data_IF_669694457340
#
_entry.id   IF_669694457340
#
_cell.length_a   1.000
_cell.length_b   1.000
_cell.length_c   1.000
_cell.angle_alpha   90.00
_cell.angle_beta   90.00
_cell.angle_gamma   90.00
#
_symmetry.space_group_name_H-M   'P 1'
#
loop_
_entity.id
_entity.type
_entity.pdbx_description
1 polymer ?
#
# COMPACT_ATOMS: atom_id res chain seq x y z
N UNK A 1 -6.60 -15.15 -2.18
CA UNK A 1 -7.73 -13.87 -2.54
C UNK A 1 -6.15 -12.77 -3.51
N UNK A 2 -5.09 -12.63 -3.31
CA UNK A 2 -3.87 -12.10 -4.17
C UNK A 2 -2.73 -13.20 -4.31
N UNK A 3 -2.93 -13.63 -5.45
CA UNK A 3 -1.61 -14.38 -6.08
C UNK A 3 -0.51 -13.58 -6.93
N UNK A 4 0.80 -14.14 -6.47
CA UNK A 4 1.89 -13.65 -7.40
C UNK A 4 2.86 -14.92 -7.40
N UNK A 5 2.71 -14.83 -8.86
CA UNK A 5 3.58 -16.04 -9.50
C UNK A 5 4.96 -15.49 -10.49
N UNK A 6 6.17 -15.84 -9.91
CA UNK A 6 7.69 -15.36 -10.30
C UNK A 6 7.06 -14.08 -11.24
N UNK A 7 7.10 -13.31 -9.87
CA UNK A 7 6.99 -11.70 -10.25
C UNK A 7 8.56 -11.16 -10.94
N UNK A 8 8.48 -10.83 -11.56
CA UNK A 8 10.05 -9.65 -12.14
C UNK A 8 9.83 -8.63 -12.58
N UNK A 9 10.24 -7.39 -12.31
CA UNK A 9 10.34 -6.14 -13.18
C UNK A 9 11.66 -5.48 -13.37
N UNK A 10 11.93 -5.24 -14.17
CA UNK A 10 13.42 -4.82 -14.68
C UNK A 10 12.92 -3.57 -15.43
N UNK A 11 13.73 -2.47 -14.83
CA UNK A 11 14.53 -1.27 -15.99
C UNK A 11 15.84 -1.00 -16.84
N UNK A 12 15.92 -1.39 -17.89
CA UNK A 12 17.26 -1.74 -18.56
C UNK A 12 18.11 -2.82 -17.67
N UNK A 13 18.74 -2.51 -17.07
CA UNK A 13 19.56 -3.49 -17.02
C UNK A 13 19.39 -3.73 -15.36
N UNK A 14 18.86 -2.72 -14.27
CA UNK A 14 18.59 -2.67 -12.55
C UNK A 14 17.15 -3.34 -12.68
N UNK A 15 17.11 -4.97 -11.78
CA UNK A 15 16.19 -5.74 -11.66
C UNK A 15 15.43 -5.00 -10.60
N UNK A 16 14.30 -4.22 -10.31
CA UNK A 16 13.78 -3.81 -9.13
C UNK A 16 12.73 -4.80 -8.09
N UNK A 17 12.21 -6.08 -9.25
CA UNK A 17 11.25 -7.20 -8.35
C UNK A 17 11.83 -8.34 -9.16
N UNK A 18 12.59 -9.41 -8.35
CA UNK A 18 13.66 -10.71 -8.88
C UNK A 18 12.62 -11.66 -8.60
N UNK A 19 11.87 -12.18 -9.40
CA UNK A 19 11.63 -13.20 -9.20
C UNK A 19 10.31 -14.04 -7.79
N UNK A 20 9.95 -13.07 -7.21
CA UNK A 20 9.03 -13.25 -5.97
C UNK A 20 7.84 -13.45 -6.48
N UNK A 21 7.45 -14.92 -5.45
CA UNK A 21 6.01 -15.29 -5.61
C UNK A 21 5.26 -15.66 -4.02
N UNK A 22 4.15 -15.06 -3.86
CA UNK A 22 3.42 -15.28 -2.75
C UNK A 22 1.95 -15.04 -3.02
N UNK A 23 1.24 -15.19 -1.68
CA UNK A 23 -0.06 -15.24 -1.63
C UNK A 23 -0.44 -14.40 -0.44
N UNK A 24 -1.86 -14.18 -0.62
CA UNK A 24 -2.27 -13.32 0.63
C UNK A 24 -3.71 -13.72 0.65
N UNK A 25 -4.44 -14.17 1.81
CA UNK A 25 -5.83 -15.00 1.77
C UNK A 25 -6.78 -13.69 2.14
N UNK A 26 -7.71 -14.15 1.97
CA UNK A 26 -9.39 -13.09 2.11
C UNK A 26 -9.37 -12.96 3.41
N UNK A 27 -9.49 -11.49 3.72
CA UNK A 27 -9.49 -11.25 5.29
C UNK A 27 -8.11 -10.67 5.75
N UNK A 28 -6.84 -11.31 5.10
CA UNK A 28 -5.66 -11.16 5.47
C UNK A 28 -5.42 -9.80 5.56
N UNK A 29 -4.40 -9.15 7.16
CA UNK A 29 -3.39 -8.43 6.49
C UNK A 29 -1.63 -8.83 6.30
N UNK A 30 -1.92 -8.40 5.36
CA UNK A 30 -0.14 -8.92 5.19
C UNK A 30 0.67 -7.73 5.07
N UNK A 31 1.76 -7.62 5.30
CA UNK A 31 2.79 -6.72 5.30
C UNK A 31 3.80 -6.86 4.34
N UNK A 32 4.14 -6.37 3.39
CA UNK A 32 5.36 -6.45 2.72
C UNK A 32 6.87 -5.25 3.87
N UNK A 33 7.65 -6.19 4.36
CA UNK A 33 8.15 -5.13 5.10
C UNK A 33 9.66 -5.51 4.40
N UNK A 34 10.77 -4.23 4.02
CA UNK A 34 11.94 -4.00 3.40
C UNK A 34 12.04 -2.66 3.58
N UNK A 35 13.55 -2.52 3.64
CA UNK A 35 14.20 -0.84 3.08
C UNK A 35 13.59 -0.44 1.93
N UNK A 36 13.80 1.36 1.74
CA UNK A 36 14.06 1.50 1.04
C UNK A 36 14.69 0.72 -0.28
N UNK A 37 13.88 0.86 -1.57
CA UNK A 37 14.20 0.41 -2.72
C UNK A 37 14.86 -0.88 -3.19
N UNK A 38 14.31 -1.58 -1.45
CA UNK A 38 13.85 -2.66 -1.92
C UNK A 38 12.77 -3.67 -2.75
N UNK A 39 11.88 -2.82 -3.52
CA UNK A 39 11.03 -3.26 -4.31
C UNK A 39 9.19 -3.19 -3.91
N UNK A 40 9.55 -2.98 -2.96
CA UNK A 40 7.89 -2.94 -2.42
C UNK A 40 6.74 -1.91 -3.28
N UNK A 41 7.41 -0.47 -3.43
CA UNK A 41 6.42 0.30 -4.11
C UNK A 41 6.31 -0.03 -5.23
N UNK A 42 7.19 -1.06 -6.35
CA UNK A 42 6.75 -1.07 -7.46
C UNK A 42 6.15 -2.58 -7.64
N UNK A 43 6.31 -3.61 -6.76
CA UNK A 43 5.10 -4.48 -6.67
C UNK A 43 4.03 -3.67 -6.47
N UNK A 44 3.35 -3.10 -5.38
CA UNK A 44 2.32 -1.84 -5.46
C UNK A 44 1.67 -1.38 -6.69
N UNK A 45 2.81 -0.85 -7.26
CA UNK A 45 2.47 -0.23 -8.52
C UNK A 45 2.45 -1.70 -9.58
N UNK A 46 2.64 -2.84 -9.39
CA UNK A 46 2.28 -3.74 -10.83
C UNK A 46 1.00 -4.38 -10.33
N UNK A 47 0.78 -4.41 -8.86
CA UNK A 47 -0.58 -5.13 -8.57
C UNK A 47 -1.46 -4.55 -8.93
N UNK A 48 -1.63 -3.30 -8.68
CA UNK A 48 -2.14 -1.82 -8.95
C UNK A 48 -2.65 -1.53 -10.04
N UNK A 49 -2.54 -2.13 -11.22
CA UNK A 49 -2.25 -1.77 -12.79
C UNK A 49 -1.29 -0.47 -13.16
N UNK A 50 -1.01 0.01 -12.51
CA UNK A 50 -0.04 0.88 -12.52
C UNK A 50 1.67 1.01 -13.24
N UNK A 51 1.76 -0.36 -13.65
CA UNK A 51 3.17 -0.76 -13.96
C UNK A 51 3.20 -2.23 -14.62
N UNK A 52 3.06 -2.85 -15.66
CA UNK A 52 3.34 -3.86 -16.30
C UNK A 52 4.28 -4.46 -15.47
N UNK A 53 4.58 -5.96 -15.26
CA UNK A 53 5.64 -6.97 -15.19
C UNK A 53 6.38 -6.84 -16.47
N UNK A 54 7.90 -7.13 -16.38
CA UNK A 54 8.60 -7.88 -17.33
C UNK A 54 7.96 -9.45 -17.36
N UNK A 55 7.89 -9.94 -16.46
CA UNK A 55 7.54 -11.37 -16.62
C UNK A 55 6.83 -11.92 -15.31
N UNK A 56 6.50 -13.23 -15.36
CA UNK A 56 5.63 -13.41 -13.90
C UNK A 56 3.64 -13.36 -14.41
N UNK A 57 2.81 -13.80 -13.33
CA UNK A 57 1.74 -13.27 -13.41
C UNK A 57 1.09 -13.06 -11.70
N UNK A 58 0.21 -11.68 -12.01
CA UNK A 58 -0.86 -11.74 -10.68
C UNK A 58 -1.78 -11.96 -11.10
N UNK A 59 -3.13 -12.88 -9.99
CA UNK A 59 -4.51 -12.28 -9.90
C UNK A 59 -4.78 -11.45 -8.43
N UNK A 60 -5.68 -10.76 -8.80
CA UNK A 60 -6.92 -10.03 -7.51
C UNK A 60 -7.54 -10.63 -7.98
N UNK A 61 -8.58 -11.00 -6.67
CA UNK A 61 -9.79 -11.86 -6.51
C UNK A 61 -10.10 -12.72 -7.48
N UNK A 62 -9.31 -13.28 -8.14
CA UNK A 62 -9.45 -14.11 -9.52
C UNK A 62 -9.06 -13.86 -10.59
N UNK A 63 -8.86 -12.35 -10.78
CA UNK A 63 -8.95 -11.91 -12.13
C UNK A 63 -7.14 -10.95 -12.23
N UNK A 64 -6.85 -11.15 -13.70
CA UNK A 64 -5.88 -11.35 -14.07
C UNK A 64 -5.69 -9.75 -14.76
N UNK A 65 -5.28 -8.99 -13.40
CA UNK A 65 -4.83 -7.40 -13.93
C UNK A 65 -4.69 -6.50 -15.11
N UNK A 66 -3.61 -7.62 -15.97
CA UNK A 66 -2.89 -7.43 -16.84
C UNK A 66 -4.12 -7.45 -18.20
N UNK A 67 -5.13 -8.15 -18.42
CA UNK A 67 -5.95 -8.33 -18.88
C UNK A 67 -7.63 -7.71 -18.14
N UNK A 68 -7.51 -7.23 -17.52
CA UNK A 68 -9.24 -7.47 -17.18
C UNK A 68 -8.76 -6.13 -16.07
N UNK A 69 -8.45 -4.66 -16.87
CA UNK A 69 -7.78 -3.44 -15.92
C UNK A 69 -9.23 -3.12 -15.39
N UNK A 70 -9.86 -2.90 -15.57
CA UNK A 70 -11.42 -2.13 -15.14
C UNK A 70 -11.67 -2.95 -14.06
N UNK A 71 -12.38 -4.26 -14.34
CA UNK A 71 -12.90 -5.10 -13.53
C UNK A 71 -11.93 -5.18 -12.08
N UNK A 72 -10.72 -5.78 -12.29
CA UNK A 72 -9.63 -5.46 -11.24
C UNK A 72 -9.42 -4.30 -10.14
N UNK A 73 -9.79 -3.05 -10.64
CA UNK A 73 -9.63 -1.72 -10.29
C UNK A 73 -10.85 -1.65 -9.24
N UNK A 74 -11.87 -2.06 -9.94
CA UNK A 74 -13.00 -2.45 -8.92
C UNK A 74 -13.15 -3.12 -7.38
N UNK A 75 -11.92 -4.07 -7.46
CA UNK A 75 -11.57 -5.06 -6.40
C UNK A 75 -10.58 -4.55 -5.70
N UNK A 76 -10.22 -3.50 -5.67
CA UNK A 76 -9.38 -2.54 -4.86
C UNK A 76 -9.40 -1.38 -4.92
N UNK A 77 -9.15 -1.02 -3.38
CA UNK A 77 -8.32 0.66 -2.94
C UNK A 77 -6.96 0.48 -3.42
N UNK A 78 -6.94 1.88 -3.19
CA UNK A 78 -5.37 1.94 -3.22
C UNK A 78 -5.58 3.64 -2.43
N UNK A 79 -4.30 3.38 -1.43
CA UNK A 79 -3.40 4.15 -1.08
C UNK A 79 -2.02 4.71 -0.84
N UNK A 80 -1.34 5.79 -1.68
CA UNK A 80 -0.06 5.69 -2.18
C UNK A 80 0.76 6.61 -1.52
N UNK A 81 2.05 6.67 -0.94
CA UNK A 81 3.40 7.51 0.02
C UNK A 81 2.70 8.46 -0.19
N UNK A 82 2.73 9.27 -1.47
CA UNK A 82 1.93 10.47 -2.16
C UNK A 82 0.68 10.69 -2.23
N UNK A 83 0.17 11.72 -1.10
CA UNK A 83 -1.14 12.54 -0.90
C UNK A 83 -1.85 12.71 -2.48
N UNK A 84 -2.62 11.96 -2.97
CA UNK A 84 -4.01 12.36 -3.88
C UNK A 84 -4.84 12.91 -4.07
N UNK A 85 -5.34 13.32 -2.87
CA UNK A 85 -6.30 14.41 -2.68
C UNK A 85 -6.49 15.86 -3.00
N UNK A 86 -7.07 15.96 -3.56
CA UNK A 86 -6.99 17.52 -4.04
C UNK A 86 -7.61 18.56 -3.35
N UNK A 87 -6.88 19.31 -2.99
CA UNK A 87 -6.87 20.47 -1.80
C UNK A 87 -7.23 21.39 -1.92
N UNK A 88 -8.05 21.63 -3.02
CA UNK A 88 -9.08 23.20 -3.30
C UNK A 88 -10.52 22.74 -3.33
N UNK A 89 -10.49 21.06 -3.28
CA UNK A 89 -12.06 20.76 -2.60
C UNK A 89 -12.10 20.00 -1.22
N UNK A 90 -13.33 20.17 -0.94
CA UNK A 90 -13.54 19.57 0.68
C UNK A 90 -13.38 17.91 0.98
N UNK A 91 -13.45 17.69 1.84
CA UNK A 91 -13.74 16.31 2.35
C UNK A 91 -14.85 15.71 2.11
N UNK A 92 -15.76 16.04 1.73
CA UNK A 92 -17.14 15.30 0.72
C UNK A 92 -16.81 15.50 -0.56
N UNK A 93 -16.42 16.69 -1.18
CA UNK A 93 -16.19 16.97 -2.54
C UNK A 93 -15.16 15.68 -3.09
N UNK A 94 -14.53 15.28 -2.56
CA UNK A 94 -12.91 14.61 -2.46
C UNK A 94 -13.47 13.20 -2.78
N UNK A 95 -14.82 12.42 -1.72
CA UNK A 95 -15.24 11.50 -1.90
C UNK A 95 -16.39 11.27 -2.73
N UNK A 96 -16.95 12.20 -3.24
CA UNK A 96 -18.23 12.66 -4.12
C UNK A 96 -18.10 12.17 -5.20
N UNK A 97 -16.82 12.92 -5.87
CA UNK A 97 -15.85 12.50 -6.88
C UNK A 97 -15.53 11.40 -7.14
N UNK A 98 -14.78 11.09 -6.22
CA UNK A 98 -13.98 9.48 -6.41
C UNK A 98 -15.39 8.30 -6.91
N UNK A 99 -16.83 8.86 -5.85
CA UNK A 99 -17.86 7.52 -6.15
C UNK A 99 -17.96 8.30 -7.28
N UNK A 100 -18.37 8.61 -8.22
CA UNK A 100 -18.64 8.85 -9.20
C UNK A 100 -18.15 8.53 -10.58
N UNK A 101 -16.43 8.52 -10.18
CA UNK A 101 -15.97 7.57 -11.16
C UNK A 101 -15.52 6.18 -10.92
N UNK A 102 -16.05 5.86 -9.97
CA UNK A 102 -16.21 4.51 -9.66
C UNK A 102 -17.89 3.69 -9.60
N UNK A 103 -18.53 5.05 -10.65
CA UNK A 103 -19.76 4.81 -10.61
C UNK A 103 -21.05 3.93 -9.67
N UNK A 104 -20.79 4.33 -8.76
CA UNK A 104 -21.67 4.38 -7.01
C UNK A 104 -23.09 5.15 -7.83
N UNK A 105 -23.75 4.44 -7.38
CA UNK A 105 -25.14 5.43 -7.30
C UNK A 105 -25.39 6.49 -6.33
N UNK A 106 -25.95 7.14 -6.37
CA UNK A 106 -25.95 8.81 -5.78
C UNK A 106 -26.50 8.17 -4.60
N UNK A 107 -27.64 7.77 -4.33
CA UNK A 107 -28.04 7.74 -2.83
C UNK A 107 -27.03 6.45 -1.95
N UNK A 108 -26.56 5.13 -2.47
CA UNK A 108 -25.82 4.56 -2.11
C UNK A 108 -24.16 5.49 -1.74
N UNK A 109 -23.77 6.52 -2.54
CA UNK A 109 -22.74 7.00 -2.29
C UNK A 109 -22.83 8.08 -1.24
N UNK A 110 -23.83 8.55 -0.80
CA UNK A 110 -24.05 9.67 0.21
C UNK A 110 -24.46 8.54 0.76
N UNK A 111 -24.80 7.67 1.27
CA UNK A 111 -24.49 6.79 2.18
C UNK A 111 -23.90 6.28 2.80
N UNK A 112 -22.80 6.11 1.99
CA UNK A 112 -21.01 5.20 2.51
C UNK A 112 -20.31 6.64 2.50
N UNK A 113 -20.58 8.28 1.91
CA UNK A 113 -19.39 9.15 2.57
C UNK A 113 -19.99 9.38 3.90
N UNK A 114 -21.18 9.41 4.27
CA UNK A 114 -21.72 9.46 5.78
C UNK A 114 -20.90 8.58 6.60
N UNK A 115 -21.42 7.41 6.55
CA UNK A 115 -20.77 6.07 7.07
C UNK A 115 -19.09 6.17 7.08
N UNK A 116 -18.62 6.59 6.31
CA UNK A 116 -17.05 6.37 6.28
C UNK A 116 -16.12 7.09 6.67
N UNK A 117 -16.69 8.67 6.46
CA UNK A 117 -16.28 9.63 7.33
C UNK A 117 -16.85 9.95 8.64
N UNK A 118 -17.32 9.02 9.21
CA UNK A 118 -17.96 8.77 10.99
C UNK A 118 -16.75 8.02 11.54
N UNK A 119 -16.44 6.90 10.41
CA UNK A 119 -15.72 5.80 10.92
C UNK A 119 -14.16 6.68 10.88
N UNK A 120 -13.82 7.57 10.10
CA UNK A 120 -12.36 7.86 9.90
C UNK A 120 -12.29 9.04 11.01
N UNK A 121 -13.60 9.89 11.87
CA UNK A 121 -13.80 11.11 12.25
C UNK A 121 -13.24 12.23 11.24
N UNK A 122 -13.81 12.33 10.70
CA UNK A 122 -13.96 13.18 9.85
C UNK A 122 -14.98 14.19 9.14
N UNK A 123 -16.32 13.44 9.88
CA UNK A 123 -17.55 14.20 9.33
C UNK A 123 -17.85 15.54 9.75
N UNK A 124 -17.50 15.69 10.55
CA UNK A 124 -17.77 17.22 11.53
C UNK A 124 -16.47 18.29 10.94
N UNK A 125 -15.99 17.80 9.65
CA UNK A 125 -14.89 18.58 9.17
C UNK A 125 -14.89 18.14 7.55
N UNK A 126 -16.31 17.27 7.24
CA UNK A 126 -16.29 17.16 5.65
C UNK A 126 -16.83 18.14 4.50
N UNK A 127 -17.07 19.32 5.06
CA UNK A 127 -16.87 20.66 4.09
C UNK A 127 -16.20 21.67 4.31
N UNK A 128 -14.87 21.33 5.14
CA UNK A 128 -13.86 22.02 5.32
C UNK A 128 -12.50 21.39 4.29
N UNK A 129 -12.45 22.62 3.19
CA UNK A 129 -11.07 22.46 2.09
C UNK A 129 -10.02 21.43 2.74
N UNK A 130 -9.55 20.36 1.88
CA UNK A 130 -8.25 19.35 2.29
C UNK A 130 -6.89 20.10 2.69
N UNK A 131 -6.91 21.25 2.16
CA UNK A 131 -5.78 22.49 2.26
C UNK A 131 -5.71 22.51 3.75
N UNK A 132 -7.31 22.35 4.82
CA UNK A 132 -6.85 22.62 6.10
C UNK A 132 -6.27 21.39 7.13
N UNK A 133 -6.64 20.63 6.32
CA UNK A 133 -6.26 18.94 6.93
C UNK A 133 -4.84 18.45 7.69
N UNK A 134 -4.62 18.19 8.65
CA UNK A 134 -3.49 17.97 9.07
C UNK A 134 -3.28 16.85 8.30
N UNK A 135 -1.86 16.49 8.10
CA UNK A 135 -1.57 14.89 7.53
C UNK A 135 -1.84 13.76 7.48
N UNK A 136 -2.72 13.36 9.48
CA UNK A 136 -3.16 12.76 9.39
C UNK A 136 -4.53 12.71 9.39
N UNK A 137 -5.31 13.80 9.21
CA UNK A 137 -6.70 13.92 8.63
C UNK A 137 -6.40 13.40 7.23
N UNK A 138 -5.85 14.13 6.21
CA UNK A 138 -5.48 13.50 4.38
C UNK A 138 -5.75 12.21 4.76
N UNK A 139 -4.97 11.49 5.56
CA UNK A 139 -4.27 10.02 5.38
C UNK A 139 -5.64 9.57 5.83
N UNK A 140 -6.37 9.86 6.66
CA UNK A 140 -7.34 8.95 7.19
C UNK A 140 -8.74 9.10 6.28
N UNK A 141 -8.69 10.33 5.10
CA UNK A 141 -9.47 11.02 4.11
C UNK A 141 -9.19 9.66 2.93
N UNK A 142 -7.98 9.60 2.38
CA UNK A 142 -7.18 8.95 1.36
C UNK A 142 -7.79 7.05 1.96
N UNK A 143 -7.73 6.59 3.02
CA UNK A 143 -7.95 5.48 2.92
C UNK A 143 -9.70 5.82 3.19
N UNK A 144 -10.84 6.11 3.58
CA UNK A 144 -12.05 6.74 3.75
C UNK A 144 -12.46 6.54 2.16
N UNK A 145 -11.85 7.41 1.13
CA UNK A 145 -11.96 7.38 -0.09
C UNK A 145 -11.43 6.14 -1.01
N UNK A 146 -11.07 5.73 -0.81
CA UNK A 146 -10.23 4.02 -1.26
C UNK A 146 -11.73 3.13 -0.78
N UNK A 147 -12.38 3.53 -0.06
CA UNK A 147 -12.98 2.31 0.77
C UNK A 147 -14.60 2.32 -0.03
N UNK A 148 -14.55 4.11 -0.89
CA UNK A 148 -15.85 3.96 -0.85
C UNK A 148 -16.67 3.16 -2.10
N UNK A 149 -16.28 2.51 -3.10
CA UNK A 149 -16.76 1.40 -3.92
C UNK A 149 -16.87 -0.07 -3.41
N UNK A 150 -16.24 0.16 -2.42
CA UNK A 150 -16.43 -1.27 -1.45
C UNK A 150 -15.64 -2.24 -1.94
N UNK A 151 -14.32 -2.16 -2.11
CA UNK A 151 -13.15 -2.83 -2.28
C UNK A 151 -12.91 -4.35 -1.64
N UNK A 152 -12.93 -5.38 -2.10
CA UNK A 152 -12.05 -6.76 -1.35
C UNK A 152 -10.67 -6.28 -0.87
N UNK A 153 -9.83 -5.64 -1.64
CA UNK A 153 -8.61 -5.21 -1.14
C UNK A 153 -8.24 -3.85 -0.84
N UNK A 154 -7.51 -3.62 -0.09
CA UNK A 154 -7.11 -2.32 0.16
C UNK A 154 -5.70 -2.35 0.29
N UNK A 155 -4.91 -1.87 -0.47
CA UNK A 155 -3.24 -1.52 -0.92
C UNK A 155 -3.27 -0.45 -0.21
N UNK A 156 -1.90 -0.27 0.74
CA UNK A 156 -2.04 0.29 1.79
C UNK A 156 0.20 0.80 1.61
N UNK A 157 0.58 1.93 0.40
CA UNK A 157 1.97 1.94 0.64
C UNK A 157 2.35 2.89 1.63
N UNK A 158 3.17 2.55 2.52
CA UNK A 158 3.79 3.01 3.61
C UNK A 158 2.53 4.16 4.23
N UNK A 159 1.40 3.82 4.87
CA UNK A 159 0.37 4.59 4.84
C UNK A 159 0.67 5.35 5.93
N UNK A 160 1.73 5.36 6.98
CA UNK A 160 2.11 6.56 8.53
C UNK A 160 3.18 6.93 8.56
N UNK A 161 4.05 7.05 6.87
CA UNK A 161 5.20 7.53 6.83
C UNK A 161 4.94 9.29 7.38
N UNK A 162 5.44 9.67 7.83
CA UNK A 162 5.46 11.17 8.26
C UNK A 162 4.49 11.75 9.60
N UNK A 163 3.58 10.57 9.91
CA UNK A 163 2.29 10.57 10.97
C UNK A 163 3.09 10.48 12.24
N UNK A 164 2.99 11.07 13.39
CA UNK A 164 3.04 10.90 14.48
C UNK A 164 2.48 9.63 15.32
N UNK A 165 3.15 9.39 16.37
CA UNK A 165 2.73 7.84 17.13
C UNK A 165 1.11 7.78 17.48
N UNK A 166 0.57 8.64 18.06
CA UNK A 166 -0.85 9.06 18.38
C UNK A 166 -1.52 8.37 17.18
N UNK A 167 -1.13 9.68 15.96
CA UNK A 167 -2.44 9.61 14.75
C UNK A 167 -1.80 7.98 13.51
N UNK A 168 -0.78 7.51 14.38
CA UNK A 168 -0.14 6.20 13.15
C UNK A 168 -1.10 4.70 14.15
N UNK A 169 -1.39 5.07 15.99
CA UNK A 169 -1.90 4.19 15.99
C UNK A 169 -3.38 4.37 16.32
N UNK A 170 -3.97 5.61 16.03
CA UNK A 170 -5.73 5.71 15.49
C UNK A 170 -5.84 5.17 14.17
N UNK A 171 -4.90 5.37 13.10
CA UNK A 171 -4.71 4.85 11.82
C UNK A 171 -5.03 3.14 11.52
N UNK A 172 -4.09 2.49 12.16
CA UNK A 172 -4.30 1.01 12.34
C UNK A 172 -5.35 0.56 13.05
N UNK A 173 -5.69 1.16 14.34
CA UNK A 173 -7.24 0.90 15.30
C UNK A 173 -8.37 0.76 13.85
N UNK A 174 -8.35 2.02 13.17
CA UNK A 174 -9.66 2.16 11.54
C UNK A 174 -9.16 0.81 10.80
N UNK A 175 -8.13 0.81 10.37
CA UNK A 175 -7.92 -0.54 9.34
C UNK A 175 -7.73 -1.57 9.87
N UNK A 176 -7.72 -2.46 11.25
CA UNK A 176 -7.76 -3.23 12.02
C UNK A 176 -9.71 -3.55 12.30
N UNK A 177 -9.92 -2.25 12.26
CA UNK A 177 -11.64 -2.24 12.40
C UNK A 177 -12.54 -2.75 10.86
N UNK A 178 -12.37 -2.16 10.38
CA UNK A 178 -12.66 -2.24 9.00
C UNK A 178 -12.18 -3.95 8.37
N UNK A 179 -10.58 -4.24 8.56
CA UNK A 179 -10.45 -5.35 8.10
C UNK A 179 -11.33 -6.74 9.18
N UNK A 180 -11.74 -6.61 10.60
CA UNK A 180 -12.22 -7.49 11.42
C UNK A 180 -13.79 -7.50 10.90
N UNK A 181 -14.75 -6.20 10.54
CA UNK A 181 -15.92 -5.82 10.41
C UNK A 181 -16.29 -6.41 8.80
N UNK A 182 -15.44 -5.75 8.23
CA UNK A 182 -16.07 -6.03 6.40
C UNK A 182 -15.34 -7.36 5.69
N UNK A 183 -14.29 -7.47 6.73
CA UNK A 183 -13.30 -8.48 6.14
C UNK A 183 -12.51 -8.08 4.93
N UNK A 184 -12.17 -6.76 4.90
CA UNK A 184 -11.15 -6.22 3.46
C UNK A 184 -9.81 -6.68 3.88
N UNK A 185 -9.22 -7.63 2.95
CA UNK A 185 -8.10 -7.96 2.63
C UNK A 185 -7.12 -6.69 2.66
N UNK A 186 -5.99 -6.42 3.08
CA UNK A 186 -5.15 -4.95 3.39
C UNK A 186 -3.99 -5.78 3.30
N UNK A 187 -3.42 -5.19 1.77
CA UNK A 187 -1.99 -5.43 1.33
C UNK A 187 -0.94 -4.11 1.62
N UNK A 188 -0.35 -4.31 2.87
CA UNK A 188 0.59 -3.14 3.40
C UNK A 188 1.78 -3.07 3.14
N UNK A 189 2.57 -2.31 2.57
CA UNK A 189 4.04 -1.94 2.49
C UNK A 189 4.68 -1.00 3.62
N UNK A 190 5.75 -1.20 4.10
CA UNK A 190 6.44 -0.62 5.42
C UNK A 190 7.48 -1.09 5.61
N UNK A 191 8.58 0.02 6.06
CA UNK A 191 9.92 0.04 6.56
C UNK A 191 10.09 0.02 8.01
N UNK A 192 8.50 0.38 8.94
CA UNK A 192 8.36 0.35 10.41
C UNK A 192 8.12 -1.05 10.85
N UNK A 193 9.23 -1.80 11.44
CA UNK A 193 9.00 -3.33 12.05
C UNK A 193 7.93 -3.56 13.11
N UNK A 194 7.38 -2.25 13.62
CA UNK A 194 6.42 -2.37 14.96
C UNK A 194 5.77 -2.35 14.05
N UNK A 195 5.49 -1.60 13.23
CA UNK A 195 3.80 -1.67 12.41
C UNK A 195 3.46 -3.45 11.98
N UNK A 196 4.42 -3.96 10.94
CA UNK A 196 4.44 -5.15 10.79
C UNK A 196 3.75 -6.04 11.66
N UNK A 197 4.66 -5.85 13.07
CA UNK A 197 4.80 -6.83 14.06
C UNK A 197 3.06 -6.96 14.63
N UNK A 198 2.85 -5.58 15.03
CA UNK A 198 1.55 -5.19 15.30
C UNK A 198 0.30 -5.33 14.91
N UNK A 199 0.13 -4.92 13.34
CA UNK A 199 -1.36 -4.84 12.60
C UNK A 199 -1.19 -6.17 11.61
N UNK A 200 0.20 -6.91 11.26
CA UNK A 200 0.09 -7.84 10.07
C UNK A 200 -0.44 -9.06 10.77
N UNK A 201 -0.97 -9.89 10.14
CA UNK A 201 -1.11 -11.24 9.97
C UNK A 201 0.21 -12.04 9.98
N UNK A 202 0.50 -11.71 8.62
CA UNK A 202 1.53 -12.41 7.86
C UNK A 202 2.68 -11.15 7.56
N UNK A 203 4.02 -11.43 7.41
CA UNK A 203 5.16 -11.14 6.91
C UNK A 203 5.74 -11.20 6.05
N UNK A 204 6.02 -10.57 4.88
CA UNK A 204 7.30 -11.06 4.19
C UNK A 204 8.32 -10.46 3.96
N UNK A 205 9.30 -10.89 3.99
CA UNK A 205 10.40 -9.64 4.16
C UNK A 205 11.09 -9.35 2.70
N UNK A 206 11.23 -8.68 1.91
CA UNK A 206 11.72 -7.98 0.34
C UNK A 206 13.31 -7.12 0.97
N UNK A 207 14.13 -7.79 0.47
CA UNK A 207 15.20 -7.21 0.25
C UNK A 207 16.20 -7.31 -1.65
N UNK A 208 16.30 -6.40 -1.89
CA UNK A 208 17.17 -6.09 -3.13
C UNK A 208 16.11 -7.23 -4.15
N UNK A 209 14.39 -6.54 -4.15
CA UNK A 209 13.84 -7.11 -5.00
C UNK A 209 13.33 -8.52 -4.94
N UNK A 210 14.11 -9.47 -3.98
CA UNK A 210 13.81 -10.68 -3.70
C UNK A 210 13.03 -11.28 -2.16
N UNK A 211 12.14 -11.87 -2.23
CA UNK A 211 11.23 -12.13 -0.71
C UNK A 211 12.43 -13.27 -0.37
N UNK A 212 13.10 -12.92 0.71
CA UNK A 212 13.81 -13.57 1.96
C UNK A 212 13.21 -14.22 2.91
N UNK A 213 12.52 -14.08 3.15
CA UNK A 213 11.53 -14.92 3.82
C UNK A 213 10.16 -14.53 4.20
N UNK A 214 9.01 -15.36 4.46
CA UNK A 214 7.77 -15.16 5.38
C UNK A 214 6.71 -16.06 5.99
N UNK A 215 5.94 -15.22 6.51
CA UNK A 215 5.82 -16.07 7.89
C UNK A 215 4.83 -15.22 9.27
N UNK A 216 4.09 -15.43 10.23
CA UNK A 216 3.86 -14.45 11.13
C UNK A 216 4.96 -14.20 11.83
N UNK A 217 5.07 -13.14 12.46
CA UNK A 217 6.49 -11.94 13.41
C UNK A 217 6.54 -13.23 14.21
N UNK A 218 5.88 -14.33 15.21
CA UNK A 218 6.41 -15.23 15.82
C UNK A 218 7.14 -16.26 15.15
N UNK A 219 6.64 -16.66 13.97
CA UNK A 219 7.68 -17.28 13.28
C UNK A 219 9.14 -16.84 12.91
N UNK A 220 9.07 -15.53 12.45
CA UNK A 220 10.08 -14.99 11.54
C UNK A 220 11.09 -14.45 13.12
N UNK A 221 10.90 -14.73 14.14
CA UNK A 221 11.47 -14.27 15.58
C UNK A 221 11.90 -15.68 15.85
N UNK A 222 11.33 -16.98 15.73
CA UNK A 222 11.71 -18.20 16.46
C UNK A 222 12.97 -18.44 15.11
N UNK A 223 12.93 -18.28 13.77
CA UNK A 223 13.34 -18.62 12.84
C UNK A 223 15.27 -18.40 12.76
N UNK A 224 14.72 -16.93 13.59
CA UNK A 224 16.42 -16.14 13.72
C UNK A 224 16.63 -16.27 15.17
N UNK A 225 16.15 -16.75 16.20
CA UNK A 225 16.29 -16.58 17.77
C UNK A 225 16.11 -15.27 18.44
N UNK A 226 15.55 -14.52 17.41
CA UNK A 226 15.67 -12.74 17.86
C UNK A 226 13.83 -13.03 19.09
N UNK A 227 14.43 -12.08 19.78
CA UNK A 227 13.23 -11.49 20.48
C UNK A 227 11.96 -10.42 20.12
N UNK A 228 13.15 -9.39 19.35
CA UNK A 228 12.24 -8.97 18.44
C UNK A 228 11.69 -9.03 16.67
N UNK A 229 11.11 -8.45 16.37
CA UNK A 229 11.00 -8.35 14.68
C UNK A 229 12.00 -7.68 13.62
N UNK A 230 12.69 -6.27 14.38
CA UNK A 230 13.94 -5.64 14.55
C UNK A 230 14.92 -6.54 14.25
N UNK A 231 15.10 -7.08 15.45
CA UNK A 231 16.21 -8.01 15.49
C UNK A 231 16.39 -9.39 14.63
N UNK A 232 15.10 -9.82 13.99
CA UNK A 232 14.88 -10.82 13.15
C UNK A 232 14.89 -10.16 11.55
N UNK A 233 14.24 -9.14 11.42
CA UNK A 233 14.94 -8.43 10.21
C UNK A 233 16.20 -8.42 9.98
N UNK A 234 17.00 -7.70 11.17
CA UNK A 234 18.29 -7.47 11.03
C UNK A 234 19.25 -8.90 10.61
N UNK A 235 19.16 -9.81 11.42
CA UNK A 235 19.37 -11.08 11.36
C UNK A 235 19.46 -11.53 9.67
N UNK A 236 18.08 -11.44 9.18
CA UNK A 236 17.85 -12.15 7.39
C UNK A 236 18.35 -11.09 7.10
N UNK A 237 18.59 -10.03 6.76
CA UNK A 237 18.98 -8.59 5.73
C UNK A 237 20.08 -8.69 5.67
N UNK A 238 21.10 -8.11 6.56
CA UNK A 238 22.64 -8.00 7.08
C UNK A 238 22.48 -6.80 8.02
N UNK A 239 23.40 -6.39 8.83
CA UNK A 239 23.15 -5.37 9.46
C UNK A 239 24.20 -3.97 9.09
N UNK A 240 24.50 -3.77 7.24
CA UNK A 240 24.86 -2.78 6.74
C UNK A 240 23.89 -1.87 6.95
N UNK A 241 24.61 -0.56 7.18
CA UNK A 241 24.13 0.43 6.96
C UNK A 241 23.98 0.76 5.59
N UNK A 242 23.18 1.00 4.97
CA UNK A 242 22.82 1.72 3.44
C UNK A 242 22.81 3.00 3.47
N UNK A 243 23.37 3.74 2.40
CA UNK A 243 23.61 4.86 2.46
C UNK A 243 22.39 5.36 1.87
N UNK A 244 21.28 6.18 2.61
CA UNK A 244 19.87 6.38 2.09
C UNK A 244 19.92 7.36 0.53
N UNK A 245 19.85 6.23 -0.44
CA UNK A 245 19.57 6.59 -1.83
C UNK A 245 18.56 7.27 -1.89
N UNK A 246 18.77 8.04 -2.40
CA UNK A 246 17.49 9.10 -3.11
C UNK A 246 16.33 8.84 -3.75
N UNK A 247 15.18 9.16 -3.01
CA UNK A 247 14.16 8.52 -2.88
C UNK A 247 13.65 8.10 -4.50
N UNK A 248 12.91 7.17 -4.58
CA UNK A 248 12.36 6.51 -5.81
C UNK A 248 12.08 7.20 -6.33
N UNK A 249 11.64 8.49 -6.59
CA UNK A 249 11.11 9.66 -7.31
C UNK A 249 12.18 10.86 -7.87
N UNK A 250 13.39 10.31 -6.98
CA UNK A 250 14.81 10.89 -7.49
C UNK A 250 15.42 10.05 -8.58
N UNK A 251 15.29 8.87 -8.06
CA UNK A 251 16.07 7.79 -9.05
C UNK A 251 14.92 7.60 -10.60
N UNK A 252 13.90 7.88 -10.47
CA UNK A 252 12.71 8.25 -11.73
C UNK A 252 13.40 9.41 -12.41
N UNK A 253 13.03 10.35 -11.99
CA UNK A 253 13.89 11.62 -12.05
C UNK A 253 15.41 11.78 -13.04
N UNK A 254 16.25 10.94 -12.64
CA UNK A 254 17.23 10.55 -13.13
C UNK A 254 17.68 9.71 -14.36
N UNK A 255 17.23 8.89 -14.15
CA UNK A 255 16.57 7.98 -15.08
C UNK A 255 16.04 8.60 -16.49
N UNK A 256 15.36 9.44 -15.74
CA UNK A 256 14.24 10.33 -17.27
C UNK A 256 15.11 11.14 -17.90
N UNK A 257 16.19 11.78 -17.09
CA UNK A 257 17.34 12.96 -17.40
C UNK A 257 18.29 12.14 -18.32
N UNK A 258 18.77 11.05 -18.26
CA UNK A 258 19.62 9.93 -18.71
C UNK A 258 18.77 9.45 -19.94
N UNK A 259 17.78 8.95 -20.00
CA UNK A 259 17.07 8.95 -21.91
C UNK A 259 17.15 10.03 -22.40
N UNK A 260 16.96 11.13 -21.92
CA UNK A 260 16.91 12.35 -22.95
C UNK A 260 17.93 12.97 -23.36
N UNK A 261 18.92 12.67 -22.27
CA UNK A 261 20.63 13.18 -22.97
C UNK A 261 21.35 11.89 -24.27
N UNK A 262 19.90 10.73 -24.57
CA UNK A 262 20.68 10.11 -25.09
C UNK A 262 19.77 10.61 -26.99
N UNK A 263 19.46 11.10 -26.94
CA UNK A 263 17.89 11.79 -28.54
C UNK A 263 19.17 13.26 -29.01
N UNK A 264 20.35 13.21 -28.90
CA UNK A 264 20.76 14.07 -29.38
C UNK A 264 22.26 13.42 -30.14
#
# INVERSE_FOLDING_TARGET
MIEVRNLVKTYGDFVAVNDISFDVDEGEIFAFLGPNGAGKTTTIKILTTLLKPTSGSVRLDGLDPSVQHNEARQRFGIVFQDPSLDEELTAYENMDFHGVLYKVPRKIRQERIESLLKMFELWERRNDFVKQFSGGMKRRLEIARGLLHTPKILFLDEPTLGLDPQTRNQLWTHVKKLNQEERVTVFMTTHYMEEADRAAHRIAIIDHGKIITQGTSQQLKEQTGAETLEQAFLALTGSTIRDEDASSTDQMRNMARMFRGRRR
#
